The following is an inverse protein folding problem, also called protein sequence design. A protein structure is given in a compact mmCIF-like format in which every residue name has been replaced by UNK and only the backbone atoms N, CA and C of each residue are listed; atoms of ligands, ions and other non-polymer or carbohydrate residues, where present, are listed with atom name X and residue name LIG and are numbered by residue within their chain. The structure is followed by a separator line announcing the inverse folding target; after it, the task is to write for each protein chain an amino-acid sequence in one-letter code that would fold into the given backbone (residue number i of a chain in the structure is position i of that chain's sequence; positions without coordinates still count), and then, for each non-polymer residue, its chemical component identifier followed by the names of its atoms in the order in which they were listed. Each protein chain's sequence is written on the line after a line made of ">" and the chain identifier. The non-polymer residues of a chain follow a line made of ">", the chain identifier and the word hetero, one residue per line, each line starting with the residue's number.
data_IF_369054625500
#
_entry.id   IF_369054625500
#
_cell.length_a   1.000
_cell.length_b   1.000
_cell.length_c   1.000
_cell.angle_alpha   90.00
_cell.angle_beta   90.00
_cell.angle_gamma   90.00
#
_symmetry.space_group_name_H-M   'P 1'
#
loop_
_entity.id
_entity.type
_entity.pdbx_description
1 polymer ?
#
# COMPACT_ATOMS: atom_id res chain seq x y z
N UNK A 1 -48.01 -5.76 9.72
CA UNK A 1 -46.94 -6.85 9.78
C UNK A 1 -45.85 -5.99 10.06
N UNK A 2 -45.37 -6.02 11.90
CA UNK A 2 -44.26 -5.26 12.46
C UNK A 2 -43.24 -4.37 12.12
N UNK A 3 -43.63 -3.00 12.01
CA UNK A 3 -42.89 -2.01 11.80
C UNK A 3 -42.38 -1.43 13.08
N UNK A 4 -40.70 -2.03 13.45
CA UNK A 4 -40.23 -2.17 14.88
C UNK A 4 -40.54 -0.26 15.40
N UNK A 5 -41.72 0.23 16.25
CA UNK A 5 -41.98 1.00 17.43
C UNK A 5 -40.85 0.60 18.71
N UNK A 6 -39.69 1.48 18.42
CA UNK A 6 -39.26 1.57 19.76
C UNK A 6 -37.83 2.31 19.38
N UNK A 7 -37.50 3.64 20.62
CA UNK A 7 -36.60 4.46 20.49
C UNK A 7 -35.47 4.26 21.38
N UNK A 8 -35.13 4.47 20.97
CA UNK A 8 -33.10 5.03 21.85
C UNK A 8 -32.47 4.12 21.68
N UNK A 9 -31.28 3.97 21.82
CA UNK A 9 -29.12 3.70 21.60
C UNK A 9 -29.11 2.79 20.75
N UNK A 10 -28.25 3.28 19.71
CA UNK A 10 -27.26 3.14 19.31
C UNK A 10 -26.80 1.32 18.48
N UNK A 11 -27.50 0.66 17.22
CA UNK A 11 -27.08 -0.27 17.00
C UNK A 11 -28.47 -1.09 15.98
N UNK A 12 -29.63 -0.47 14.85
CA UNK A 12 -29.91 -1.38 14.09
C UNK A 12 -29.26 -2.03 13.26
N UNK A 13 -28.43 -3.62 13.22
CA UNK A 13 -27.83 -4.09 12.15
C UNK A 13 -28.93 -4.43 11.32
N UNK A 14 -30.02 -4.22 10.80
CA UNK A 14 -30.82 -5.11 9.84
C UNK A 14 -30.54 -4.51 8.33
N UNK A 15 -29.80 -3.19 7.84
CA UNK A 15 -29.68 -2.52 6.49
C UNK A 15 -28.53 -2.78 6.01
N UNK A 16 -27.81 -3.74 6.39
CA UNK A 16 -26.45 -3.99 5.49
C UNK A 16 -26.02 -5.27 6.07
N UNK A 17 -26.35 -5.99 4.87
CA UNK A 17 -26.13 -7.36 4.97
C UNK A 17 -24.54 -7.84 4.63
N UNK A 18 -23.30 -8.21 5.68
CA UNK A 18 -22.53 -8.55 5.71
C UNK A 18 -22.55 -9.99 5.13
N UNK A 19 -22.69 -10.51 4.07
CA UNK A 19 -22.54 -11.25 3.60
C UNK A 19 -20.84 -11.35 3.15
N UNK A 20 -19.75 -11.56 4.36
CA UNK A 20 -18.46 -11.73 3.26
C UNK A 20 -17.32 -12.18 4.55
N UNK A 21 -17.50 -13.80 5.09
CA UNK A 21 -16.59 -14.48 5.82
C UNK A 21 -15.20 -14.27 5.18
N UNK A 22 -14.96 -13.02 4.52
CA UNK A 22 -13.11 -12.81 4.29
C UNK A 22 -12.92 -11.62 4.75
N UNK A 23 -11.78 -11.58 5.94
CA UNK A 23 -11.15 -10.31 6.21
C UNK A 23 -10.59 -9.55 5.14
N UNK A 24 -10.90 -8.25 4.91
CA UNK A 24 -10.66 -6.78 4.24
C UNK A 24 -9.08 -7.11 4.10
N UNK A 25 -8.44 -7.16 2.91
CA UNK A 25 -7.03 -6.65 2.56
C UNK A 25 -6.57 -5.62 3.45
N UNK A 26 -7.45 -4.72 3.82
CA UNK A 26 -7.03 -3.45 4.12
C UNK A 26 -7.60 -3.07 5.32
N UNK A 27 -7.00 -2.02 6.05
CA UNK A 27 -7.50 -1.47 7.48
C UNK A 27 -8.72 -0.45 7.28
N UNK A 28 -10.10 -0.81 8.34
CA UNK A 28 -10.84 0.32 8.21
C UNK A 28 -10.71 1.53 8.65
N UNK A 29 -11.19 2.62 7.84
CA UNK A 29 -11.08 3.54 8.11
C UNK A 29 -11.50 4.16 9.58
N UNK A 30 -10.50 5.06 10.48
CA UNK A 30 -10.62 5.33 11.78
C UNK A 30 -11.93 5.60 11.91
N UNK A 31 -12.74 6.55 11.45
CA UNK A 31 -14.12 6.96 11.56
C UNK A 31 -15.30 5.72 11.63
N UNK A 32 -15.14 4.60 11.37
CA UNK A 32 -15.72 3.63 10.96
C UNK A 32 -16.62 2.98 11.97
N UNK A 33 -17.81 3.09 12.77
CA UNK A 33 -18.75 2.37 13.77
C UNK A 33 -18.32 0.88 14.35
N UNK A 34 -18.63 0.38 12.91
CA UNK A 34 -18.57 -1.44 12.98
C UNK A 34 -17.25 -1.56 11.97
N UNK A 35 -16.29 -1.37 12.47
CA UNK A 35 -14.43 -2.61 11.67
C UNK A 35 -14.66 -3.48 11.34
N UNK A 36 -14.20 -3.45 9.50
CA UNK A 36 -14.22 -5.04 9.21
C UNK A 36 -12.89 -5.56 9.77
N UNK A 37 -12.83 -6.82 9.86
CA UNK A 37 -12.17 -7.39 10.19
C UNK A 37 -10.55 -7.97 8.89
N UNK A 38 -9.44 -7.34 9.30
CA UNK A 38 -8.54 -7.09 8.79
C UNK A 38 -6.96 -7.57 9.42
N UNK A 39 -6.26 -8.24 8.22
CA UNK A 39 -5.46 -8.66 8.99
C UNK A 39 -4.05 -7.85 8.95
N UNK A 40 -3.82 -7.74 10.25
CA UNK A 40 -3.04 -6.64 10.28
C UNK A 40 -1.40 -7.11 10.16
N UNK A 41 -1.12 -7.99 9.76
CA UNK A 41 0.27 -8.71 9.48
C UNK A 41 0.44 -8.74 8.47
N UNK A 42 -0.54 -9.39 7.53
CA UNK A 42 -0.64 -9.37 5.92
C UNK A 42 -0.11 -8.17 5.46
N UNK A 43 -0.92 -7.10 5.53
CA UNK A 43 -0.54 -5.51 5.74
C UNK A 43 0.18 -5.22 6.13
N UNK A 44 0.99 -5.20 7.00
CA UNK A 44 2.60 -4.82 7.29
C UNK A 44 3.40 -5.61 6.61
N UNK A 45 3.56 -6.66 6.30
CA UNK A 45 4.21 -7.28 4.91
C UNK A 45 3.94 -6.82 3.59
N UNK A 46 3.44 -6.64 3.48
CA UNK A 46 3.15 -5.60 2.01
C UNK A 46 3.91 -4.41 1.85
N UNK A 47 4.10 -3.43 3.04
CA UNK A 47 4.63 -2.38 3.34
C UNK A 47 5.97 -2.65 2.57
N UNK A 48 6.74 -3.49 3.33
CA UNK A 48 7.93 -4.29 3.19
C UNK A 48 8.31 -4.25 1.42
N UNK A 49 7.68 -4.89 1.04
CA UNK A 49 7.35 -5.15 -0.47
C UNK A 49 7.53 -3.78 -1.44
N UNK A 50 6.66 -3.59 -0.81
CA UNK A 50 6.22 -2.13 -1.68
C UNK A 50 7.30 -0.72 -1.26
N UNK A 51 7.99 -1.33 -0.15
CA UNK A 51 9.42 -0.34 0.33
C UNK A 51 10.49 -0.30 -1.05
N UNK A 52 10.96 -1.78 -0.74
CA UNK A 52 11.77 -2.30 -1.56
C UNK A 52 11.77 -1.98 -3.23
N UNK A 53 10.31 -2.23 -3.72
CA UNK A 53 10.14 -1.98 -4.78
C UNK A 53 10.51 -0.55 -5.21
N UNK A 54 10.20 0.64 -4.28
CA UNK A 54 9.99 1.93 -4.61
C UNK A 54 11.56 2.22 -4.74
N UNK A 55 12.66 1.64 -3.87
CA UNK A 55 14.05 2.24 -4.02
C UNK A 55 14.90 1.51 -5.07
N UNK A 56 13.97 0.23 -5.79
CA UNK A 56 14.68 -0.13 -7.27
C UNK A 56 14.17 0.90 -8.29
N UNK A 57 13.00 1.42 -8.02
CA UNK A 57 13.14 2.47 -9.17
C UNK A 57 13.48 3.65 -9.12
N UNK A 58 13.95 3.73 -7.74
CA UNK A 58 14.32 5.13 -7.55
C UNK A 58 15.88 5.04 -8.25
N UNK A 59 16.48 3.84 -7.87
CA UNK A 59 18.02 3.52 -8.68
C UNK A 59 17.78 3.69 -10.25
N UNK A 60 16.79 3.12 -10.53
CA UNK A 60 16.95 2.91 -12.37
C UNK A 60 16.60 4.79 -12.52
N UNK A 61 15.91 5.79 -11.79
CA UNK A 61 15.85 7.01 -12.29
C UNK A 61 16.88 7.69 -12.45
N UNK A 62 18.11 7.65 -11.45
CA UNK A 62 18.74 8.09 -11.16
C UNK A 62 20.34 7.51 -11.87
N UNK A 63 20.51 6.08 -12.47
CA UNK A 63 21.18 6.11 -13.34
C UNK A 63 20.98 6.35 -15.05
N UNK A 64 19.57 6.11 -15.30
CA UNK A 64 19.36 6.82 -16.23
C UNK A 64 19.46 8.45 -16.65
N UNK A 65 19.30 9.15 -15.29
CA UNK A 65 19.90 10.54 -15.62
C UNK A 65 21.64 10.80 -15.69
N UNK A 66 22.14 10.19 -15.31
CA UNK A 66 23.53 9.35 -15.21
C UNK A 66 23.93 9.41 -16.83
N UNK A 67 22.82 8.85 -17.52
CA UNK A 67 23.58 8.14 -18.95
C UNK A 67 22.81 9.43 -19.73
N UNK A 68 22.33 10.49 -19.55
CA UNK A 68 21.71 11.42 -20.27
C UNK A 68 23.21 12.67 -20.25
N UNK A 69 23.84 12.97 -18.93
CA UNK A 69 25.01 13.82 -19.21
C UNK A 69 26.36 13.30 -20.41
N UNK A 70 26.94 13.52 -20.88
CA UNK A 70 27.79 13.34 -21.79
C UNK A 70 29.29 13.23 -20.93
N UNK A 71 29.35 13.90 -19.64
CA UNK A 71 30.03 14.16 -18.59
C UNK A 71 30.33 12.97 -18.14
N UNK A 72 29.42 12.58 -17.16
CA UNK A 72 29.43 11.22 -16.34
C UNK A 72 29.04 10.12 -17.16
N UNK A 73 29.03 10.17 -18.38
CA UNK A 73 29.23 9.00 -19.32
C UNK A 73 30.66 8.71 -19.62
N UNK A 74 30.91 9.55 -19.76
CA UNK A 74 32.82 9.53 -20.15
C UNK A 74 33.39 9.22 -18.41
N UNK A 75 32.90 9.62 -17.50
CA UNK A 75 33.72 9.39 -16.35
C UNK A 75 33.62 7.58 -16.03
N UNK A 76 32.38 7.53 -16.47
CA UNK A 76 32.27 5.79 -16.31
C UNK A 76 33.02 4.72 -17.46
N UNK A 77 33.31 5.72 -18.58
CA UNK A 77 34.07 4.80 -19.66
C UNK A 77 35.72 4.58 -19.03
N UNK A 78 36.36 5.71 -18.18
CA UNK A 78 37.41 5.85 -17.72
C UNK A 78 37.58 4.92 -16.57
N UNK A 79 36.63 4.99 -15.94
CA UNK A 79 36.30 4.18 -14.57
C UNK A 79 36.42 2.72 -14.98
N UNK A 80 35.39 1.89 -16.11
CA UNK A 80 36.04 0.90 -16.68
C UNK A 80 36.74 0.43 -17.15
N UNK A 81 37.57 1.23 -17.97
CA UNK A 81 39.17 1.12 -18.02
C UNK A 81 39.87 0.96 -17.31
N UNK A 82 39.89 1.61 -15.90
CA UNK A 82 40.74 1.86 -14.90
C UNK A 82 40.55 -0.02 -14.08
N UNK A 83 39.50 -0.64 -14.34
CA UNK A 83 39.45 -1.87 -13.69
C UNK A 83 39.44 -2.98 -14.93
N UNK A 84 39.58 -2.79 -15.51
CA UNK A 84 39.53 -3.39 -16.85
C UNK A 84 41.33 -3.99 -17.03
#
# INVERSE_FOLDING_TARGET
>A
MRHCRQGLRLGCPCRNGDRTGQPGGHPPRSNRLNPRSFNRHLYKNRNLIKRFFCRIQQFRRIATRYDKLASSSLSFVYLACTIA
#
